data_IF_155569103493
#
_entry.id   IF_155569103493
#
_cell.length_a   1.000
_cell.length_b   1.000
_cell.length_c   1.000
_cell.angle_alpha   90.00
_cell.angle_beta   90.00
_cell.angle_gamma   90.00
#
_symmetry.space_group_name_H-M   'P 1'
#
loop_
_entity.id
_entity.type
_entity.pdbx_description
1 polymer ?
#
# COMPACT_ATOMS: atom_id res chain seq x y z
N UNK A 1 21.80 -14.35 1.22
CA UNK A 1 21.59 -12.02 0.86
C UNK A 1 20.04 -12.42 0.19
N UNK A 2 19.16 -11.72 0.63
CA UNK A 2 17.54 -11.71 0.43
C UNK A 2 17.51 -10.96 -1.42
N UNK A 3 17.19 -11.93 -1.87
CA UNK A 3 17.43 -11.31 -3.45
C UNK A 3 15.79 -10.62 -3.96
N UNK A 4 15.97 -9.90 -2.89
CA UNK A 4 14.32 -9.07 -3.43
C UNK A 4 14.55 -7.45 -3.11
N UNK A 5 13.09 -6.59 -3.13
CA UNK A 5 13.62 -5.06 -3.06
C UNK A 5 13.23 -4.88 -1.58
N UNK A 6 12.82 -5.34 -0.71
CA UNK A 6 12.85 -5.77 0.94
C UNK A 6 13.46 -6.00 1.74
N UNK A 7 13.28 -5.87 2.80
CA UNK A 7 14.17 -6.90 4.13
C UNK A 7 13.26 -8.06 4.09
N UNK A 8 11.79 -7.38 3.86
CA UNK A 8 10.75 -8.82 4.59
C UNK A 8 10.61 -10.30 3.58
N UNK A 9 11.38 -10.02 2.54
CA UNK A 9 11.55 -11.44 1.18
C UNK A 9 11.02 -11.28 0.49
N UNK A 10 11.35 -12.26 -0.42
CA UNK A 10 10.20 -12.56 -1.65
C UNK A 10 8.58 -13.26 -1.29
N UNK A 11 8.17 -13.71 -0.85
CA UNK A 11 7.00 -14.22 0.27
C UNK A 11 6.28 -13.37 0.35
N UNK A 12 7.04 -11.85 0.66
CA UNK A 12 6.10 -10.59 1.25
C UNK A 12 5.84 -9.74 -0.10
N UNK A 13 6.59 -9.72 -1.19
CA UNK A 13 7.03 -8.68 -2.04
C UNK A 13 5.49 -9.71 -3.06
N UNK A 14 5.61 -11.05 -3.31
CA UNK A 14 4.76 -11.69 -4.24
C UNK A 14 3.29 -11.24 -3.26
N UNK A 15 2.92 -11.54 -2.16
CA UNK A 15 1.59 -11.37 -1.20
C UNK A 15 1.15 -10.02 -1.36
N UNK A 16 1.65 -8.88 -1.59
CA UNK A 16 1.67 -7.51 -1.40
C UNK A 16 1.83 -7.34 -3.57
N UNK A 17 1.82 -7.85 -3.78
CA UNK A 17 1.67 -7.36 -5.36
C UNK A 17 0.79 -7.86 -6.39
N UNK A 18 -0.15 -8.47 -5.41
CA UNK A 18 -1.49 -8.86 -6.06
C UNK A 18 -2.49 -7.78 -6.85
N UNK A 19 -2.38 -6.80 -6.51
CA UNK A 19 -2.51 -5.10 -6.89
C UNK A 19 -2.45 -5.34 -8.51
N UNK A 20 -1.56 -5.77 -8.89
CA UNK A 20 -1.21 -5.61 -10.05
C UNK A 20 -2.30 -6.72 -11.20
N UNK A 21 -2.65 -7.39 -10.72
CA UNK A 21 -3.83 -8.43 -11.24
C UNK A 21 -4.90 -7.15 -11.45
N UNK A 22 -5.27 -6.15 -11.46
CA UNK A 22 -6.10 -5.72 -12.08
C UNK A 22 -5.87 -4.75 -12.85
N UNK A 23 -4.66 -4.71 -13.26
CA UNK A 23 -3.92 -3.93 -14.28
C UNK A 23 -3.82 -5.10 -15.79
N UNK A 24 -4.47 -6.03 -15.54
CA UNK A 24 -4.62 -7.29 -16.82
C UNK A 24 -5.81 -7.08 -17.15
N UNK A 25 -6.77 -6.56 -16.50
CA UNK A 25 -8.32 -6.43 -17.28
C UNK A 25 -8.52 -5.84 -17.94
N UNK A 26 -8.72 -6.91 -19.13
CA UNK A 26 -9.20 -5.99 -20.32
C UNK A 26 -9.36 -4.26 -20.26
N UNK A 27 -8.86 -3.40 -21.19
CA UNK A 27 -8.52 -1.89 -21.54
C UNK A 27 -8.59 -1.17 -20.54
N UNK A 28 -7.96 -1.84 -19.30
CA UNK A 28 -7.79 -1.04 -18.15
C UNK A 28 -8.98 -0.49 -17.19
N UNK A 29 -9.73 -1.64 -17.46
CA UNK A 29 -11.07 -0.60 -17.18
C UNK A 29 -11.05 -1.00 -15.22
N UNK A 30 -10.19 -1.94 -14.35
CA UNK A 30 -9.42 -1.74 -13.19
C UNK A 30 -8.39 -1.34 -12.84
N UNK A 31 -7.46 -0.64 -13.77
CA UNK A 31 -6.40 -0.12 -13.62
C UNK A 31 -6.66 1.48 -12.57
N UNK A 32 -7.52 1.85 -12.95
CA UNK A 32 -7.80 3.64 -11.58
C UNK A 32 -7.76 2.70 -10.16
N UNK A 33 -8.31 1.72 -9.98
CA UNK A 33 -8.48 0.84 -8.92
C UNK A 33 -7.62 0.63 -8.32
N UNK A 34 -6.37 -0.01 -9.06
CA UNK A 34 -5.66 -0.48 -8.48
C UNK A 34 -4.24 0.43 -8.22
N UNK A 35 -4.07 1.79 -9.30
CA UNK A 35 -3.43 2.36 -8.49
C UNK A 35 -4.08 3.28 -7.44
N UNK A 36 -5.45 3.41 -7.20
CA UNK A 36 -5.97 3.87 -6.14
C UNK A 36 -5.97 3.29 -4.93
N UNK A 37 -5.73 2.04 -4.73
CA UNK A 37 -5.78 1.13 -3.75
C UNK A 37 -4.27 1.12 -3.44
N UNK A 38 -3.02 1.55 -4.15
CA UNK A 38 -1.61 1.50 -3.68
C UNK A 38 -1.54 2.83 -2.91
N UNK A 39 -2.21 3.87 -3.89
CA UNK A 39 -2.20 5.41 -2.80
C UNK A 39 -2.62 5.33 -1.62
N UNK A 40 -4.08 4.90 -1.51
CA UNK A 40 -4.32 4.84 0.11
C UNK A 40 -3.44 3.78 0.91
N UNK A 41 -2.52 2.73 0.48
CA UNK A 41 -2.17 2.00 0.97
C UNK A 41 -0.21 2.74 1.77
N UNK A 42 -0.16 3.37 0.70
CA UNK A 42 1.20 4.05 0.89
C UNK A 42 1.00 5.78 1.24
N UNK A 43 -0.24 6.46 0.80
CA UNK A 43 -0.28 7.67 1.33
C UNK A 43 0.27 8.53 0.42
N UNK A 44 0.62 7.99 -0.99
CA UNK A 44 1.37 8.69 -1.90
C UNK A 44 -0.10 9.37 -2.97
N UNK A 45 0.29 10.98 -3.01
CA UNK A 45 -0.69 11.39 -3.97
C UNK A 45 -0.40 11.18 -5.32
N UNK A 46 0.98 10.97 -5.68
CA UNK A 46 1.52 10.88 -7.14
C UNK A 46 0.66 9.81 -7.89
N UNK A 47 0.39 8.46 -6.79
CA UNK A 47 -0.41 7.31 -7.46
C UNK A 47 -2.11 7.78 -7.86
N UNK A 48 -2.19 8.28 -6.71
CA UNK A 48 -3.73 8.84 -6.59
C UNK A 48 -3.82 9.52 -7.72
N UNK A 49 -3.00 11.05 -8.14
CA UNK A 49 -3.60 11.33 -10.03
C UNK A 49 -3.06 10.35 -10.63
N UNK A 50 -2.37 9.56 -10.66
CA UNK A 50 -2.32 8.50 -11.87
C UNK A 50 -3.58 7.52 -11.88
N UNK A 51 -4.28 7.06 -10.66
CA UNK A 51 -5.65 6.65 -10.70
C UNK A 51 -6.51 7.50 -11.37
N UNK A 52 -6.68 8.51 -11.11
CA UNK A 52 -7.11 9.35 -11.25
C UNK A 52 -7.61 10.01 -13.06
N UNK A 53 -6.58 9.97 -13.15
CA UNK A 53 -6.04 9.83 -15.05
C UNK A 53 -6.66 8.67 -15.30
N UNK A 54 -6.37 7.40 -14.84
CA UNK A 54 -7.01 6.43 -15.53
C UNK A 54 -8.68 6.07 -15.39
N UNK A 55 -9.11 6.63 -14.08
CA UNK A 55 -10.49 6.88 -14.33
C UNK A 55 -11.29 7.91 -15.18
N UNK A 56 -10.58 8.74 -15.42
CA UNK A 56 -11.39 9.99 -16.65
C UNK A 56 -11.10 9.37 -17.56
N UNK A 57 -9.71 8.42 -18.24
CA UNK A 57 -9.85 7.67 -19.69
C UNK A 57 -11.08 6.58 -19.94
N UNK A 58 -11.33 5.51 -18.62
CA UNK A 58 -13.01 4.55 -18.72
C UNK A 58 -13.87 5.30 -18.87
N UNK A 59 -14.19 6.69 -18.15
CA UNK A 59 -15.34 7.52 -18.11
C UNK A 59 -15.21 7.94 -19.10
N UNK A 60 -14.59 8.57 -19.84
CA UNK A 60 -14.63 9.08 -21.44
C UNK A 60 -14.90 7.92 -22.38
N UNK A 61 -14.66 6.89 -22.45
CA UNK A 61 -15.17 6.11 -23.05
C UNK A 61 -16.23 5.27 -22.74
N UNK A 62 -17.04 5.54 -21.31
CA UNK A 62 -18.04 5.18 -21.21
C UNK A 62 -19.21 6.45 -21.24
N UNK A 63 -18.66 7.32 -21.36
CA UNK A 63 -18.96 8.79 -21.86
C UNK A 63 -20.32 8.56 -23.43
N UNK A 64 -18.85 8.29 -24.64
CA UNK A 64 -18.96 8.55 -25.48
C UNK A 64 -19.40 7.05 -26.59
N UNK A 65 -19.80 5.93 -25.33
CA UNK A 65 -20.58 4.90 -25.75
C UNK A 65 -21.04 4.68 -26.99
N UNK A 66 -22.29 5.82 -27.60
CA UNK A 66 -23.25 6.56 -28.10
C UNK A 66 -22.95 7.62 -29.22
N UNK A 67 -21.53 7.96 -29.56
CA UNK A 67 -21.50 8.72 -30.18
C UNK A 67 -20.33 8.12 -30.76
N UNK A 68 -20.52 9.26 -32.43
CA UNK A 68 -19.68 8.72 -33.38
C UNK A 68 -18.06 8.99 -32.72
N UNK A 69 -17.02 9.70 -31.19
CA UNK A 69 -16.48 9.31 -30.67
C UNK A 69 -16.25 7.86 -30.41
N UNK A 70 -16.99 7.02 -30.19
CA UNK A 70 -16.74 5.50 -29.64
C UNK A 70 -15.27 4.79 -30.19
N UNK A 71 -15.48 4.61 -31.54
CA UNK A 71 -14.24 3.86 -31.71
C UNK A 71 -13.30 4.42 -31.44
N UNK A 72 -12.76 5.82 -31.36
CA UNK A 72 -12.07 6.15 -31.53
C UNK A 72 -11.03 6.42 -29.47
N UNK A 73 -12.10 6.87 -29.01
CA UNK A 73 -11.85 6.28 -27.37
C UNK A 73 -11.77 4.60 -26.98
N UNK A 74 -12.09 3.64 -27.60
CA UNK A 74 -11.50 2.61 -27.33
C UNK A 74 -10.16 2.40 -28.05
N UNK A 75 -10.06 3.01 -29.35
CA UNK A 75 -8.82 2.99 -29.09
C UNK A 75 -7.63 3.39 -28.93
N UNK A 76 -7.79 4.88 -28.16
CA UNK A 76 -7.24 5.38 -27.01
C UNK A 76 -7.16 4.56 -25.73
N UNK A 77 -8.53 3.89 -25.24
CA UNK A 77 -8.13 2.94 -24.33
C UNK A 77 -7.32 2.12 -24.37
N UNK A 78 -7.35 1.34 -25.23
CA UNK A 78 -6.38 0.13 -25.85
C UNK A 78 -4.80 0.64 -25.19
N UNK A 79 -4.57 2.03 -25.81
CA UNK A 79 -3.22 2.65 -25.94
C UNK A 79 -2.85 2.93 -24.47
N UNK A 80 -3.84 3.72 -23.85
CA UNK A 80 -3.64 3.54 -22.26
C UNK A 80 -3.69 2.69 -21.22
N UNK A 81 -4.37 1.42 -21.75
CA UNK A 81 -3.87 -0.14 -20.60
C UNK A 81 -2.63 -0.26 -21.12
N UNK A 82 -2.20 -0.38 -21.98
CA UNK A 82 -0.56 -0.90 -22.01
C UNK A 82 0.19 0.47 -21.78
N UNK A 83 0.01 1.28 -21.47
CA UNK A 83 0.90 2.26 -20.85
C UNK A 83 0.23 1.95 -19.05
N UNK A 84 -0.54 1.57 -18.87
CA UNK A 84 -1.27 1.12 -17.17
C UNK A 84 -0.53 -0.51 -16.87
N UNK A 85 -0.22 -1.26 -17.64
CA UNK A 85 0.66 -2.22 -17.88
C UNK A 85 1.99 -2.13 -17.28
N UNK A 86 2.73 -1.10 -17.95
CA UNK A 86 3.80 -0.72 -18.03
C UNK A 86 4.13 0.44 -16.64
N UNK A 87 3.69 1.37 -16.91
CA UNK A 87 3.48 2.05 -15.18
C UNK A 87 3.48 1.40 -13.89
N UNK A 88 2.43 0.16 -13.73
CA UNK A 88 1.99 -0.77 -12.85
C UNK A 88 3.61 -1.08 -12.47
N UNK A 89 4.41 -2.00 -13.12
CA UNK A 89 5.80 -2.62 -13.65
C UNK A 89 6.70 -1.75 -12.45
N UNK A 90 6.90 -0.37 -13.05
CA UNK A 90 7.40 0.21 -12.97
C UNK A 90 7.45 0.76 -11.21
N UNK A 91 6.02 1.43 -11.00
CA UNK A 91 5.62 1.51 -9.42
C UNK A 91 5.77 0.31 -8.45
N UNK A 92 5.84 -0.93 -9.18
CA UNK A 92 5.99 -1.74 -8.41
C UNK A 92 7.20 -2.23 -6.98
N UNK A 93 8.41 -1.78 -7.52
CA UNK A 93 9.48 -1.62 -6.78
C UNK A 93 9.50 -0.62 -5.79
N UNK A 94 9.09 0.59 -6.22
CA UNK A 94 8.79 1.76 -5.57
C UNK A 94 7.85 1.61 -4.23
N UNK A 95 6.48 1.16 -4.59
CA UNK A 95 5.36 0.70 -4.03
C UNK A 95 5.82 -0.05 -2.87
N UNK A 96 6.75 -1.30 -2.95
CA UNK A 96 6.81 -2.44 -1.78
C UNK A 96 7.81 -1.90 -0.89
N UNK A 97 8.64 -0.77 -1.46
CA UNK A 97 9.81 -0.20 -0.47
C UNK A 97 8.94 0.90 0.33
N UNK A 98 8.16 1.33 0.16
CA UNK A 98 7.48 2.52 0.63
C UNK A 98 6.21 1.94 1.65
N UNK A 99 5.53 0.67 0.96
CA UNK A 99 4.61 -0.26 1.70
C UNK A 99 5.64 -0.76 2.63
N UNK A 100 7.02 -1.43 2.87
CA UNK A 100 7.80 -1.46 4.06
C UNK A 100 7.70 -1.03 5.57
N UNK A 101 8.35 0.68 4.85
CA UNK A 101 8.73 1.48 5.75
C UNK A 101 7.44 2.02 6.22
N UNK A 102 6.19 2.02 5.71
CA UNK A 102 4.63 2.56 6.23
C UNK A 102 4.11 0.96 7.33
N UNK A 103 5.06 0.04 7.13
CA UNK A 103 4.97 -1.36 8.15
C UNK A 103 5.29 -1.19 9.16
N UNK A 104 7.05 -1.06 8.84
CA UNK A 104 7.39 -0.84 10.01
C UNK A 104 7.38 -0.09 11.36
N UNK A 105 6.89 1.03 10.30
CA UNK A 105 6.54 2.43 11.63
C UNK A 105 5.45 1.83 12.38
N UNK A 106 4.13 1.79 11.61
CA UNK A 106 3.28 0.86 12.23
C UNK A 106 3.50 -0.52 13.30
N UNK A 107 4.17 -0.88 13.12
CA UNK A 107 4.50 -2.24 14.05
C UNK A 107 5.57 -1.99 15.25
N UNK A 108 6.58 -0.53 15.03
CA UNK A 108 7.08 -0.22 16.02
C UNK A 108 6.09 0.45 17.21
N UNK A 109 5.10 1.12 16.72
CA UNK A 109 3.77 1.81 17.54
C UNK A 109 2.84 1.03 18.02
N UNK A 110 2.69 0.03 17.49
CA UNK A 110 2.20 -1.40 18.26
C UNK A 110 2.78 -2.03 18.86
N UNK A 111 4.06 -1.94 19.12
CA UNK A 111 4.58 -2.77 19.82
C UNK A 111 4.85 -1.81 21.12
N UNK A 112 5.46 -0.48 21.34
CA UNK A 112 5.33 0.78 22.11
C UNK A 112 3.79 0.55 22.72
N UNK A 113 2.94 0.39 21.58
CA UNK A 113 1.26 0.46 22.74
C UNK A 113 0.80 -0.58 23.18
N UNK A 114 1.55 -2.12 23.19
CA UNK A 114 1.66 -3.49 23.87
C UNK A 114 2.62 -3.38 24.90
N UNK A 115 3.63 -2.94 24.85
CA UNK A 115 4.47 -2.54 26.29
C UNK A 115 3.59 -1.98 27.45
N UNK A 116 3.11 -0.75 26.86
CA UNK A 116 2.48 0.38 27.95
C UNK A 116 1.07 -0.40 28.16
N UNK A 117 0.36 -1.30 27.77
CA UNK A 117 -0.63 -1.84 28.40
C UNK A 117 -0.49 -3.00 29.08
N UNK A 118 0.80 -3.53 28.67
CA UNK A 118 1.36 -4.66 29.68
C UNK A 118 2.01 -4.72 31.12
N UNK A 119 2.53 -2.97 31.10
CA UNK A 119 2.71 -2.30 31.81
C UNK A 119 1.48 -1.77 33.06
N UNK A 120 0.36 -1.59 32.50
CA UNK A 120 -1.04 -0.73 32.94
C UNK A 120 -1.28 -2.29 33.34
N UNK A 121 -1.31 -3.54 33.13
CA UNK A 121 -1.77 -4.79 32.77
C UNK A 121 -1.14 -5.41 34.53
N UNK A 122 -0.04 -5.05 34.55
CA UNK A 122 0.49 -5.35 36.03
C UNK A 122 -0.02 -4.45 37.12
N UNK A 123 -0.42 -5.53 37.97
CA UNK A 123 -1.07 -4.77 39.38
C UNK A 123 -0.59 -3.69 39.86
N UNK A 124 -0.82 -2.70 39.85
CA UNK A 124 -0.38 -1.65 41.36
C UNK A 124 -0.23 -1.84 42.44
N UNK A 125 -0.11 -3.23 42.73
CA UNK A 125 -0.41 -3.95 43.70
C UNK A 125 1.07 -4.70 44.47
N UNK A 126 2.06 -4.36 44.69
CA UNK A 126 3.88 -4.62 44.34
C UNK A 126 4.55 -3.59 44.47
N UNK A 127 4.27 -2.63 44.51
CA UNK A 127 5.29 -1.67 45.28
C UNK A 127 4.79 -1.27 45.97
N UNK A 128 4.42 -2.05 47.45
CA UNK A 128 4.63 -1.69 48.77
C UNK A 128 5.66 -2.68 49.53
N UNK A 129 6.64 -2.13 50.29
CA UNK A 129 7.47 -2.19 51.20
C UNK A 129 8.50 -3.30 51.31
N UNK A 130 9.63 -3.11 51.96
CA UNK A 130 10.83 -4.51 52.34
C UNK A 130 12.24 -4.03 51.12
N UNK A 131 13.43 -3.63 51.31
CA UNK A 131 14.15 -3.33 52.61
C UNK A 131 14.76 -2.09 52.49
N UNK A 132 14.58 -1.23 53.03
CA UNK A 132 15.43 -0.52 53.61
C UNK A 132 15.62 -0.89 54.95
N UNK A 133 16.62 -1.87 55.32
CA UNK A 133 17.16 -1.71 56.71
C UNK A 133 18.56 -2.37 56.50
N UNK A 134 19.07 -1.30 57.07
CA UNK A 134 20.54 -1.28 57.96
C UNK A 134 21.63 -2.49 57.43
N UNK A 135 22.73 -1.91 57.35
CA UNK A 135 24.08 -1.83 58.47
C UNK A 135 25.19 -1.38 57.80
N UNK A 136 26.07 -0.67 58.15
CA UNK A 136 27.73 -0.68 58.33
C UNK A 136 28.08 -0.39 56.73
N UNK A 137 29.76 0.27 56.62
CA UNK A 137 30.60 1.18 57.82
C UNK A 137 30.68 2.13 58.06
#
# INVERSE_FOLDING_TARGET
MAKGYTNEGTKWEFAHSFWLVFTWVPFGFLSWFAFIYIAARTKQRKWLFAGIGYAAAVLFAAFTARTFLFDLAMKALLIVWIISIIHAFKTRAEYLVRLEAVYRIKRSSMNELREELKYEQEPHGQTGTSKVTLTKK
#
